data_IF_306591230286
#
_entry.id   IF_306591230286
#
_cell.length_a   1.000
_cell.length_b   1.000
_cell.length_c   1.000
_cell.angle_alpha   90.00
_cell.angle_beta   90.00
_cell.angle_gamma   90.00
#
_symmetry.space_group_name_H-M   'P 1'
#
loop_
_entity.id
_entity.type
_entity.pdbx_description
1 polymer ?
#
# COMPACT_ATOMS: atom_id res chain seq x y z
N UNK A 1 -12.25 4.78 11.19
CA UNK A 1 -10.93 3.58 10.74
C UNK A 1 -11.72 2.26 10.49
N UNK A 2 -12.72 1.98 11.13
CA UNK A 2 -13.62 0.80 10.61
C UNK A 2 -13.64 0.71 9.11
N UNK A 3 -14.03 2.18 8.09
CA UNK A 3 -14.11 2.27 6.69
C UNK A 3 -12.90 1.92 5.57
N UNK A 4 -11.31 2.23 6.66
CA UNK A 4 -10.35 2.38 6.07
C UNK A 4 -10.12 0.47 6.29
N UNK A 5 -10.26 0.26 7.23
CA UNK A 5 -10.00 -1.56 7.24
C UNK A 5 -10.51 -2.16 6.66
N UNK A 6 -12.17 -2.02 6.29
CA UNK A 6 -13.07 -2.73 4.90
C UNK A 6 -12.46 -2.58 3.88
N UNK A 7 -11.54 -1.56 3.49
CA UNK A 7 -11.00 -1.24 1.84
C UNK A 7 -10.34 -1.67 1.89
N UNK A 8 -8.79 -1.79 3.47
CA UNK A 8 -7.84 -2.62 3.42
C UNK A 8 -8.17 -4.11 2.74
N UNK A 9 -9.11 -4.45 3.54
CA UNK A 9 -9.54 -6.17 3.18
C UNK A 9 -9.47 -6.15 1.79
N UNK A 10 -10.56 -5.74 1.19
CA UNK A 10 -11.23 -5.61 -0.44
C UNK A 10 -9.84 -4.93 -1.21
N UNK A 11 -9.06 -4.60 -0.84
CA UNK A 11 -7.49 -4.11 -1.60
C UNK A 11 -6.70 -5.11 -1.78
N UNK A 12 -6.34 -6.62 -0.39
CA UNK A 12 -5.96 -7.42 -0.44
C UNK A 12 -6.80 -8.23 -0.95
N UNK A 13 -8.07 -8.69 -1.39
CA UNK A 13 -8.79 -9.60 -1.74
C UNK A 13 -8.61 -9.55 -3.37
N UNK A 14 -8.64 -8.44 -4.05
CA UNK A 14 -8.22 -7.75 -5.29
C UNK A 14 -6.69 -7.63 -5.47
N UNK A 15 -5.97 -8.36 -4.94
CA UNK A 15 -4.33 -8.32 -5.12
C UNK A 15 -3.44 -6.96 -5.21
N UNK A 16 -4.55 -5.53 -5.05
CA UNK A 16 -4.23 -4.31 -5.01
C UNK A 16 -3.00 -3.72 -4.25
N UNK A 17 -2.17 -4.24 -3.90
CA UNK A 17 -1.07 -4.04 -3.43
C UNK A 17 -0.83 -2.95 -2.75
N UNK A 18 -0.49 -1.49 -3.89
CA UNK A 18 -0.50 -0.27 -3.58
C UNK A 18 -1.65 0.59 -2.65
N UNK A 19 -2.92 -0.01 -3.13
CA UNK A 19 -3.80 0.71 -2.52
C UNK A 19 -3.84 -0.15 -0.77
N UNK A 20 -3.59 -1.12 -1.15
CA UNK A 20 -3.61 -1.91 0.50
C UNK A 20 -2.86 -1.22 0.91
N UNK A 21 -1.11 -0.89 0.92
CA UNK A 21 0.24 0.10 1.37
C UNK A 21 -0.65 1.26 1.99
N UNK A 22 -1.25 2.19 1.36
CA UNK A 22 -1.75 3.43 1.51
C UNK A 22 -2.96 3.65 2.01
N UNK A 23 -3.79 2.60 2.53
CA UNK A 23 -4.68 2.57 3.86
C UNK A 23 -4.18 2.00 4.68
N UNK A 24 -3.24 1.01 4.81
CA UNK A 24 -2.92 0.58 5.89
C UNK A 24 -1.37 1.52 6.76
N UNK A 25 -1.08 2.30 5.92
CA UNK A 25 -0.02 3.21 6.38
C UNK A 25 -1.15 4.56 7.26
N UNK A 26 -2.46 5.08 6.25
CA UNK A 26 -3.00 5.68 6.87
C UNK A 26 -3.76 5.21 7.92
N UNK A 27 -3.85 3.99 8.87
CA UNK A 27 -4.64 3.12 9.48
C UNK A 27 -3.64 3.27 10.79
N UNK A 28 -2.12 2.90 10.47
CA UNK A 28 -1.43 2.70 11.92
C UNK A 28 -0.43 3.63 12.16
N UNK A 29 -0.63 4.75 11.47
CA UNK A 29 -0.52 6.39 12.18
C UNK A 29 1.02 6.64 12.44
N UNK A 30 1.99 5.39 12.39
CA UNK A 30 3.31 5.39 12.56
C UNK A 30 4.88 5.53 11.51
N UNK A 31 4.64 5.90 10.69
CA UNK A 31 5.25 6.16 9.58
C UNK A 31 5.35 7.64 8.97
N UNK A 32 6.10 8.57 9.27
CA UNK A 32 6.38 9.95 8.81
C UNK A 32 7.67 9.55 8.10
N UNK A 33 8.32 8.31 7.79
CA UNK A 33 9.21 8.25 6.94
C UNK A 33 8.82 8.06 5.32
N UNK A 34 8.92 8.69 4.74
CA UNK A 34 8.53 8.94 3.32
C UNK A 34 9.58 7.66 2.51
N UNK A 35 9.39 6.12 2.87
CA UNK A 35 9.26 5.46 2.20
C UNK A 35 9.01 5.44 1.02
N UNK A 36 8.74 6.17 -0.24
CA UNK A 36 8.60 6.21 -1.21
C UNK A 36 9.01 5.06 -2.22
N UNK A 37 9.73 4.33 -1.79
CA UNK A 37 10.55 3.13 -2.45
C UNK A 37 9.19 1.88 -3.00
N UNK A 38 9.57 1.79 -4.29
CA UNK A 38 8.48 0.45 -5.01
C UNK A 38 8.16 -0.56 -3.94
N UNK A 39 7.02 -1.17 -3.77
CA UNK A 39 6.39 -2.22 -3.12
C UNK A 39 7.05 -3.75 -3.73
N UNK A 40 7.85 -4.52 -3.95
CA UNK A 40 8.20 -5.41 -3.91
C UNK A 40 7.96 -6.56 -2.89
N UNK A 41 7.70 -8.11 -3.98
CA UNK A 41 7.50 -9.21 -3.24
C UNK A 41 9.10 -9.32 -2.69
N UNK A 42 8.64 -10.66 -2.22
CA UNK A 42 9.73 -11.57 -1.55
C UNK A 42 11.26 -11.95 -2.41
N UNK A 43 10.85 -12.07 -3.85
CA UNK A 43 11.64 -12.49 -4.53
C UNK A 43 12.08 -10.99 -5.42
N UNK A 44 12.08 -9.86 -4.63
CA UNK A 44 12.52 -8.33 -5.73
C UNK A 44 11.42 -8.18 -6.44
N UNK A 45 10.18 -8.81 -7.10
CA UNK A 45 9.41 -8.60 -8.24
C UNK A 45 8.65 -7.29 -7.50
N UNK A 46 8.43 -6.55 -8.48
CA UNK A 46 8.23 -5.26 -8.21
C UNK A 46 6.18 -5.82 -8.24
N UNK A 47 5.48 -4.95 -7.33
CA UNK A 47 4.29 -5.28 -6.95
C UNK A 47 3.58 -4.20 -7.07
N UNK A 48 3.96 -2.90 -7.38
CA UNK A 48 3.51 -1.36 -7.48
C UNK A 48 4.35 -0.61 -8.79
N UNK A 49 3.15 -0.07 -9.52
CA UNK A 49 4.15 0.47 -10.73
C UNK A 49 4.44 2.08 -10.41
N UNK A 50 5.65 2.32 -11.24
CA UNK A 50 6.12 3.81 -10.92
C UNK A 50 4.97 5.03 -11.20
N UNK A 51 4.04 4.77 -12.40
CA UNK A 51 2.75 5.12 -12.49
C UNK A 51 2.25 5.44 -10.80
N UNK A 52 2.15 4.20 -9.93
CA UNK A 52 1.24 4.19 -8.29
C UNK A 52 2.06 4.65 -7.37
N UNK A 53 3.90 5.22 -7.95
CA UNK A 53 4.82 5.70 -7.00
C UNK A 53 4.73 6.79 -7.26
N UNK A 54 4.78 7.68 -8.44
CA UNK A 54 4.35 8.84 -8.82
C UNK A 54 3.13 9.65 -8.22
N UNK A 55 2.44 9.31 -8.01
CA UNK A 55 0.72 9.56 -7.21
C UNK A 55 1.27 8.94 -5.94
N UNK A 56 1.83 8.88 -5.10
CA UNK A 56 2.45 7.92 -4.10
C UNK A 56 2.97 9.02 -2.84
#
# INVERSE_FOLDING_TARGET
MEELATQAEAAATKRKQGRLYKITKQISGKFKSASTGPVKDKQGKLLTTEKEIEEM
#
